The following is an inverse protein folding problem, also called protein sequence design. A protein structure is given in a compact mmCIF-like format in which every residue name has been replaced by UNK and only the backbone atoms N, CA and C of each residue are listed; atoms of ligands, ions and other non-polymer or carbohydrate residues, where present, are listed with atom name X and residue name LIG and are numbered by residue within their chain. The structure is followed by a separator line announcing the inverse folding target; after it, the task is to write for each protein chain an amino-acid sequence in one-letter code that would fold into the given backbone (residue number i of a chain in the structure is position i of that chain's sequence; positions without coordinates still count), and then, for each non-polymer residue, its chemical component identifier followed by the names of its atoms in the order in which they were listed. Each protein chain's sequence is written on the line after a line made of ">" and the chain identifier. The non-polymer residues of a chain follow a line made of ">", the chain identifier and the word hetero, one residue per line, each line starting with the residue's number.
data_IF_774868414808
#
_entry.id   IF_774868414808
#
_cell.length_a   1.000
_cell.length_b   1.000
_cell.length_c   1.000
_cell.angle_alpha   90.00
_cell.angle_beta   90.00
_cell.angle_gamma   90.00
#
_symmetry.space_group_name_H-M   'P 1'
#
loop_
_entity.id
_entity.type
_entity.pdbx_description
1 polymer ?
#
# COMPACT_ATOMS: atom_id res chain seq x y z
N UNK A 1 -30.15 -15.72 4.02
CA UNK A 1 -31.21 -14.94 4.62
C UNK A 1 -32.25 -14.86 5.30
N UNK A 2 -33.02 -14.80 3.82
CA UNK A 2 -34.81 -14.90 4.55
C UNK A 2 -34.96 -15.69 5.67
N UNK A 3 -34.70 -17.35 5.71
CA UNK A 3 -34.83 -18.20 7.04
C UNK A 3 -34.33 -17.50 8.24
N UNK A 4 -33.16 -17.09 8.30
CA UNK A 4 -32.51 -16.12 9.78
C UNK A 4 -33.63 -15.03 9.89
N UNK A 5 -33.82 -14.20 8.78
CA UNK A 5 -34.65 -13.09 9.25
C UNK A 5 -36.13 -13.30 9.75
N UNK A 6 -36.92 -14.49 9.15
CA UNK A 6 -38.04 -14.93 9.88
C UNK A 6 -37.94 -15.33 11.15
N UNK A 7 -36.61 -15.79 11.38
CA UNK A 7 -36.44 -16.03 13.29
C UNK A 7 -35.95 -15.16 13.84
N UNK A 8 -35.57 -13.70 13.14
CA UNK A 8 -35.05 -13.02 13.90
C UNK A 8 -33.33 -12.70 14.16
N UNK A 9 -32.64 -13.53 12.91
CA UNK A 9 -31.47 -13.21 13.31
C UNK A 9 -30.77 -12.70 12.12
N UNK A 10 -29.45 -12.02 12.10
CA UNK A 10 -29.15 -11.14 11.23
C UNK A 10 -28.07 -12.28 10.51
N UNK A 11 -27.42 -12.06 9.27
CA UNK A 11 -26.50 -12.94 8.44
C UNK A 11 -25.33 -11.86 8.18
N UNK A 12 -24.31 -12.22 8.61
CA UNK A 12 -23.67 -10.82 8.06
C UNK A 12 -21.91 -11.99 7.42
N UNK A 13 -21.62 -11.30 6.51
CA UNK A 13 -20.24 -12.28 5.55
C UNK A 13 -18.95 -11.25 5.62
N UNK A 14 -17.93 -12.21 5.96
CA UNK A 14 -16.72 -11.53 5.42
C UNK A 14 -16.57 -11.47 4.35
N UNK A 15 -15.66 -10.43 3.51
CA UNK A 15 -15.04 -10.11 2.28
C UNK A 15 -13.85 -10.89 2.51
N UNK A 16 -13.22 -12.03 2.36
CA UNK A 16 -12.37 -13.25 2.77
C UNK A 16 -13.08 -14.38 3.27
N UNK A 17 -11.97 -15.37 3.23
CA UNK A 17 -12.03 -16.81 4.29
C UNK A 17 -10.74 -16.93 4.84
N UNK A 18 -10.66 -15.57 5.88
CA UNK A 18 -9.32 -15.57 6.65
C UNK A 18 -9.34 -14.15 6.93
N UNK A 19 -7.94 -13.82 7.45
CA UNK A 19 -7.90 -12.21 7.64
C UNK A 19 -6.07 -11.82 7.11
N UNK A 20 -5.95 -10.64 6.86
CA UNK A 20 -6.40 -9.62 6.48
C UNK A 20 -7.10 -9.81 5.10
N UNK A 21 -8.09 -9.38 4.41
CA UNK A 21 -8.44 -9.71 2.84
C UNK A 21 -7.37 -10.18 2.21
N UNK A 22 -7.35 -11.13 1.56
CA UNK A 22 -6.81 -11.39 0.32
C UNK A 22 -6.96 -13.45 -0.20
N UNK A 23 -6.67 -13.68 -0.74
CA UNK A 23 -6.48 -14.99 -1.01
C UNK A 23 -5.26 -15.31 -2.09
N UNK A 24 -5.35 -16.65 -2.87
CA UNK A 24 -4.96 -17.36 -3.88
C UNK A 24 -5.04 -16.66 -5.29
N UNK A 25 -5.96 -15.74 -5.20
CA UNK A 25 -6.69 -14.82 -6.63
C UNK A 25 -5.60 -13.76 -6.66
N UNK A 26 -5.00 -13.20 -6.15
CA UNK A 26 -4.19 -12.08 -5.43
C UNK A 26 -2.87 -11.77 -6.46
N UNK A 27 -3.09 -11.02 -7.18
CA UNK A 27 -1.60 -10.78 -8.12
C UNK A 27 -0.52 -10.37 -7.24
N UNK A 28 0.58 -10.56 -7.54
CA UNK A 28 1.89 -9.95 -6.93
C UNK A 28 1.57 -8.23 -7.18
N UNK A 29 0.77 -7.26 -8.29
CA UNK A 29 1.07 -6.12 -8.34
C UNK A 29 -0.05 -5.94 -7.35
N UNK A 30 -1.58 -7.00 -7.03
CA UNK A 30 -2.52 -6.17 -6.56
C UNK A 30 -2.63 -6.18 -5.00
N UNK A 31 -0.95 -7.18 -4.96
CA UNK A 31 -0.75 -7.40 -3.01
C UNK A 31 -0.17 -6.42 -2.49
N UNK A 32 -0.10 -6.40 -0.72
CA UNK A 32 0.93 -5.19 -0.31
C UNK A 32 2.01 -5.59 -0.95
N UNK A 33 2.47 -3.64 -0.60
CA UNK A 33 3.90 -3.15 -1.09
C UNK A 33 4.38 -2.72 0.20
N UNK A 34 6.04 -2.85 0.31
CA UNK A 34 6.70 -2.61 0.88
C UNK A 34 7.92 -1.71 0.15
N UNK A 35 8.74 -0.50 0.99
CA UNK A 35 9.64 0.13 1.06
C UNK A 35 10.66 -0.18 0.79
N UNK A 36 11.70 0.00 -0.36
CA UNK A 36 12.80 -0.85 0.09
C UNK A 36 14.28 0.38 -0.56
N UNK A 37 14.38 0.88 0.33
CA UNK A 37 15.88 1.82 -0.20
C UNK A 37 17.29 1.23 -0.35
N UNK A 38 17.82 1.56 -1.00
CA UNK A 38 19.27 1.40 -0.97
C UNK A 38 19.74 3.06 -1.42
N UNK A 39 21.03 3.19 -1.10
CA UNK A 39 21.69 3.82 -1.22
C UNK A 39 23.80 3.86 -1.77
N UNK A 40 23.94 5.14 -2.44
CA UNK A 40 25.47 4.79 -2.63
C UNK A 40 25.57 6.52 -2.86
N UNK A 41 27.41 6.01 -2.89
CA UNK A 41 27.74 7.30 -3.07
C UNK A 41 29.05 6.97 -4.10
N UNK A 42 28.93 8.13 -4.70
CA UNK A 42 29.69 8.36 -5.83
C UNK A 42 30.62 9.94 -6.06
N UNK A 43 32.13 9.98 -6.04
CA UNK A 43 33.07 11.04 -5.86
C UNK A 43 32.64 11.55 -7.67
N UNK A 44 33.03 12.67 -7.90
CA UNK A 44 32.91 13.34 -9.39
C UNK A 44 33.55 12.47 -10.45
N UNK A 45 33.53 12.21 -11.40
CA UNK A 45 33.84 11.73 -12.58
C UNK A 45 33.88 10.32 -12.34
N UNK A 46 33.00 9.62 -10.86
CA UNK A 46 32.66 8.50 -11.10
C UNK A 46 31.61 7.37 -11.88
N UNK A 47 30.99 6.45 -12.12
CA UNK A 47 30.14 5.69 -12.78
C UNK A 47 29.71 4.62 -11.52
N UNK A 48 28.32 4.56 -11.47
CA UNK A 48 27.93 3.17 -10.62
C UNK A 48 28.16 1.74 -11.32
N UNK A 49 29.35 0.98 -11.05
CA UNK A 49 29.71 -0.43 -11.33
C UNK A 49 28.73 -1.38 -11.84
N UNK A 50 27.86 -1.32 -10.53
CA UNK A 50 27.16 -2.39 -10.49
C UNK A 50 25.52 -1.77 -10.83
N UNK A 51 24.74 -2.94 -11.62
CA UNK A 51 23.83 -2.61 -11.64
C UNK A 51 22.50 -2.43 -10.32
N UNK A 52 21.58 -1.32 -10.57
CA UNK A 52 21.14 -1.23 -9.23
C UNK A 52 20.11 -2.42 -8.65
N UNK A 53 19.82 -3.04 -7.77
CA UNK A 53 19.13 -4.42 -7.09
C UNK A 53 18.53 -3.75 -5.94
N UNK A 54 17.03 -4.18 -5.71
CA UNK A 54 16.61 -3.99 -4.07
C UNK A 54 17.40 -5.31 -3.04
N UNK A 55 18.11 -6.73 -3.49
CA UNK A 55 18.39 -7.48 -2.93
C UNK A 55 19.38 -8.30 -3.54
N UNK A 56 19.88 -9.31 -2.74
CA UNK A 56 20.92 -9.75 -3.28
C UNK A 56 21.53 -10.56 -4.76
N UNK A 57 21.27 -10.06 -5.57
CA UNK A 57 21.47 -9.90 -6.88
C UNK A 57 20.48 -10.75 -8.09
N UNK A 58 19.20 -11.02 -7.23
CA UNK A 58 17.97 -11.22 -8.75
C UNK A 58 16.58 -10.28 -7.94
N UNK A 59 15.83 -10.00 -8.81
CA UNK A 59 15.18 -9.33 -9.44
C UNK A 59 13.60 -10.46 -8.68
N UNK A 60 13.21 -9.88 -7.33
CA UNK A 60 11.99 -10.62 -7.08
C UNK A 60 10.78 -10.20 -8.04
N UNK A 61 9.62 -11.33 -7.83
CA UNK A 61 8.40 -11.19 -8.79
C UNK A 61 7.90 -9.76 -8.99
N UNK A 62 8.09 -8.72 -8.16
CA UNK A 62 7.11 -7.41 -7.88
C UNK A 62 8.39 -6.64 -7.41
N UNK A 63 10.04 -6.34 -7.59
CA UNK A 63 10.34 -5.33 -7.48
C UNK A 63 10.55 -4.77 -8.34
N UNK A 64 10.30 -3.25 -8.32
CA UNK A 64 10.24 -2.62 -9.03
C UNK A 64 11.09 -1.18 -8.75
N UNK A 65 12.48 -0.44 -9.32
CA UNK A 65 12.97 0.88 -9.00
C UNK A 65 11.28 1.56 -9.61
N UNK A 66 11.16 2.42 -8.37
CA UNK A 66 10.27 3.29 -8.44
C UNK A 66 10.74 4.64 -8.31
N UNK A 67 11.91 5.39 -7.67
CA UNK A 67 12.46 6.56 -8.18
C UNK A 67 14.07 6.40 -7.99
N UNK A 68 15.31 7.06 -8.99
CA UNK A 68 16.23 7.00 -8.29
C UNK A 68 17.17 8.81 -8.04
N UNK A 69 17.22 9.15 -7.34
CA UNK A 69 17.52 10.47 -7.01
C UNK A 69 18.90 10.65 -6.38
N UNK A 70 19.66 11.42 -7.36
CA UNK A 70 21.10 11.92 -6.54
C UNK A 70 21.16 13.49 -6.03
N UNK A 71 21.27 12.97 -5.41
CA UNK A 71 21.78 14.54 -4.10
C UNK A 71 23.36 14.92 -4.45
N UNK A 72 23.69 16.34 -4.09
CA UNK A 72 25.16 16.54 -4.12
C UNK A 72 25.27 17.40 -3.22
N UNK A 73 26.43 17.52 -2.15
CA UNK A 73 26.47 18.24 -1.03
C UNK A 73 26.03 19.40 -1.24
N UNK A 74 26.29 19.97 -2.37
CA UNK A 74 25.71 21.60 -2.37
C UNK A 74 24.63 22.11 -2.62
N UNK A 75 23.23 20.95 -2.11
CA UNK A 75 22.01 21.33 -2.71
C UNK A 75 21.43 20.65 -3.42
N UNK A 76 22.31 20.79 -4.97
CA UNK A 76 21.63 20.21 -6.28
C UNK A 76 20.87 18.57 -6.16
N UNK A 77 19.50 18.82 -6.83
CA UNK A 77 19.10 17.35 -6.64
C UNK A 77 18.64 17.19 -7.96
N UNK A 78 19.09 15.41 -8.59
CA UNK A 78 18.65 15.10 -10.08
C UNK A 78 18.28 14.02 -10.02
N UNK A 79 17.02 13.59 -10.77
CA UNK A 79 16.24 12.82 -11.39
C UNK A 79 17.06 12.26 -12.40
N UNK A 80 17.59 10.56 -11.91
CA UNK A 80 18.01 9.82 -12.90
C UNK A 80 17.23 8.52 -13.05
N UNK A 81 15.98 8.04 -12.64
CA UNK A 81 15.24 7.40 -13.23
C UNK A 81 15.17 6.97 -14.63
N UNK A 82 15.28 8.10 -15.13
CA UNK A 82 15.29 7.63 -16.89
C UNK A 82 16.87 7.35 -17.48
N UNK A 83 17.82 7.33 -16.67
CA UNK A 83 18.86 7.02 -16.66
C UNK A 83 18.93 5.47 -16.62
N UNK A 84 18.54 4.71 -16.06
CA UNK A 84 18.30 3.36 -15.48
C UNK A 84 17.60 1.97 -16.77
N UNK A 85 18.25 1.23 -16.88
CA UNK A 85 18.16 0.52 -18.23
C UNK A 85 17.49 -0.68 -17.75
N UNK A 86 16.53 -1.23 -18.56
CA UNK A 86 15.75 -2.62 -18.43
C UNK A 86 16.52 -3.97 -16.93
N UNK A 87 17.78 -3.79 -17.32
CA UNK A 87 18.54 -4.40 -16.08
C UNK A 87 19.61 -3.68 -15.09
N UNK A 88 19.11 -2.89 -15.29
CA UNK A 88 19.30 -1.87 -13.85
C UNK A 88 21.00 -1.03 -14.05
N UNK A 89 21.08 -1.10 -15.09
CA UNK A 89 22.47 -0.44 -15.43
C UNK A 89 21.97 1.65 -15.13
N UNK A 90 23.18 2.16 -14.36
CA UNK A 90 22.54 3.33 -14.64
C UNK A 90 23.65 3.86 -15.56
N UNK A 91 23.30 4.72 -16.49
CA UNK A 91 24.19 5.33 -17.24
C UNK A 91 24.19 6.63 -17.26
N UNK A 92 24.97 7.10 -16.05
CA UNK A 92 25.52 8.22 -15.58
C UNK A 92 26.88 9.00 -15.09
N UNK A 93 27.22 9.78 -15.05
CA UNK A 93 28.63 10.06 -14.80
C UNK A 93 28.82 11.24 -13.52
N UNK A 94 28.88 10.90 -12.67
CA UNK A 94 28.60 12.00 -11.23
C UNK A 94 29.47 13.66 -11.84
N UNK A 95 28.53 14.44 -11.76
CA UNK A 95 29.68 15.92 -11.56
C UNK A 95 30.71 16.07 -10.64
N UNK A 96 31.24 17.08 -11.11
CA UNK A 96 32.72 17.25 -9.68
C UNK A 96 31.52 17.36 -8.25
N UNK A 97 32.26 16.75 -7.53
CA UNK A 97 31.84 17.08 -5.90
C UNK A 97 31.37 15.69 -5.28
N UNK A 98 30.56 15.55 -4.09
CA UNK A 98 30.47 14.04 -4.23
C UNK A 98 28.92 14.09 -3.75
N UNK A 99 28.40 12.88 -4.72
CA UNK A 99 26.63 12.77 -4.83
C UNK A 99 26.50 11.37 -3.92
N UNK A 100 25.42 11.32 -3.41
CA UNK A 100 24.52 10.31 -2.63
C UNK A 100 23.29 10.16 -3.51
N UNK A 101 23.22 8.68 -3.77
CA UNK A 101 21.90 8.36 -4.51
C UNK A 101 21.31 7.50 -4.11
N UNK A 102 19.66 7.99 -3.67
CA UNK A 102 18.78 7.27 -3.62
C UNK A 102 17.98 6.58 -4.35
N UNK A 103 18.15 5.19 -4.63
CA UNK A 103 17.17 4.34 -5.57
C UNK A 103 16.05 3.75 -4.42
N UNK A 104 14.88 3.63 -4.82
CA UNK A 104 13.55 3.29 -4.00
C UNK A 104 13.01 2.54 -4.86
N UNK A 105 12.90 1.62 -4.27
CA UNK A 105 12.31 0.23 -4.70
C UNK A 105 10.80 -0.36 -3.92
N UNK A 106 9.97 -0.36 -4.88
CA UNK A 106 8.73 -1.49 -4.11
C UNK A 106 9.42 -2.86 -4.12
N UNK A 107 8.94 -3.80 -3.40
CA UNK A 107 8.96 -4.87 -3.45
C UNK A 107 7.65 -5.09 -2.21
N UNK A 108 7.61 -6.87 -2.52
CA UNK A 108 6.18 -7.32 -1.72
C UNK A 108 6.14 -7.70 -0.79
N UNK A 109 5.19 -7.06 0.30
CA UNK A 109 4.81 -7.17 1.68
C UNK A 109 5.24 -8.37 2.49
N UNK A 110 4.85 -9.78 1.65
CA UNK A 110 4.63 -10.77 1.77
C UNK A 110 4.01 -11.52 2.88
N UNK A 111 3.41 -10.99 3.70
CA UNK A 111 2.19 -11.52 4.28
C UNK A 111 1.13 -11.98 3.58
N UNK A 112 1.18 -13.24 4.05
CA UNK A 112 -0.11 -13.90 3.33
C UNK A 112 -1.88 -13.78 4.47
N UNK A 113 -2.88 -14.74 3.81
CA UNK A 113 -4.03 -14.65 4.30
C UNK A 113 -3.59 -15.12 5.72
N UNK A 114 -4.16 -14.81 6.79
CA UNK A 114 -3.92 -15.93 8.21
C UNK A 114 -5.05 -16.55 8.43
N UNK A 115 -5.16 -18.02 8.85
CA UNK A 115 -6.17 -19.07 9.20
C UNK A 115 -6.95 -18.95 8.30
N UNK A 116 -6.75 -18.69 6.87
CA UNK A 116 -7.76 -18.89 5.47
C UNK A 116 -8.27 -20.56 5.42
N UNK A 117 -9.75 -20.52 5.43
CA UNK A 117 -9.94 -21.72 4.80
C UNK A 117 -9.18 -22.23 3.66
N UNK A 118 -9.91 -24.04 3.35
CA UNK A 118 -8.97 -24.60 3.01
C UNK A 118 -9.07 -24.24 1.24
N UNK A 119 -7.86 -24.34 0.70
CA UNK A 119 -7.81 -23.06 -0.60
C UNK A 119 -7.64 -21.41 -0.79
N UNK A 120 -7.55 -20.84 0.66
CA UNK A 120 -7.87 -19.59 1.06
C UNK A 120 -6.18 -18.81 1.27
N UNK A 121 -5.27 -19.48 1.26
CA UNK A 121 -4.08 -19.19 1.70
C UNK A 121 -3.80 -18.36 0.24
N UNK A 122 -3.38 -16.79 0.29
CA UNK A 122 -2.34 -16.11 -0.62
C UNK A 122 -1.99 -15.22 -0.30
N UNK A 123 -1.64 -13.91 -1.21
CA UNK A 123 -0.92 -12.87 -0.66
C UNK A 123 -2.92 -12.04 -0.15
N UNK A 124 -2.10 -10.85 0.64
CA UNK A 124 -2.65 -10.17 1.01
C UNK A 124 -3.03 -8.99 0.00
N UNK A 125 -4.23 -7.80 -0.09
CA UNK A 125 -4.43 -6.87 -0.78
C UNK A 125 -3.67 -5.68 -0.24
N UNK A 126 -3.57 -5.13 -1.23
CA UNK A 126 -2.73 -3.67 -1.03
C UNK A 126 -3.88 -2.96 -0.27
N UNK A 127 -3.52 -2.28 0.78
CA UNK A 127 -4.72 -1.56 1.46
C UNK A 127 -4.68 0.20 1.54
N UNK A 128 -3.79 0.13 0.53
CA UNK A 128 -3.58 1.38 -0.35
C UNK A 128 -3.97 1.69 -1.43
N UNK A 129 -4.33 1.08 -2.21
CA UNK A 129 -4.87 0.88 -3.46
C UNK A 129 -6.18 0.56 -4.47
N UNK A 130 -7.29 1.66 -4.58
CA UNK A 130 -8.10 1.27 -5.14
C UNK A 130 -8.49 -0.04 -6.04
N UNK A 131 -7.60 0.43 -7.16
CA UNK A 131 -7.47 -1.01 -8.08
C UNK A 131 -7.60 -2.00 -7.82
N UNK A 132 -6.35 -2.69 -6.52
CA UNK A 132 -6.15 -3.70 -5.28
C UNK A 132 -7.38 -4.57 -5.25
N UNK A 133 -8.11 -3.04 -4.43
CA UNK A 133 -9.66 -3.35 -3.78
C UNK A 133 -10.94 -4.04 -4.61
N UNK A 134 -10.69 -3.66 -6.11
CA UNK A 134 -11.58 -3.30 -7.10
C UNK A 134 -11.86 -4.93 -7.85
N UNK A 135 -10.60 -5.27 -7.97
CA UNK A 135 -10.54 -6.42 -8.68
C UNK A 135 -10.37 -7.75 -7.80
N UNK A 136 -9.86 -7.18 -6.20
CA UNK A 136 -10.55 -8.36 -5.36
C UNK A 136 -11.91 -8.69 -4.74
N UNK A 137 -12.54 -7.24 -5.27
CA UNK A 137 -14.10 -7.25 -4.89
C UNK A 137 -14.93 -8.23 -6.32
N UNK A 138 -14.20 -7.89 -7.30
CA UNK A 138 -14.74 -8.31 -8.81
C UNK A 138 -15.27 -9.60 -8.59
N UNK A 139 -14.46 -11.13 -7.51
CA UNK A 139 -15.40 -12.03 -7.58
C UNK A 139 -16.28 -12.22 -6.81
N UNK A 140 -16.61 -11.37 -5.86
CA UNK A 140 -17.71 -11.44 -5.33
C UNK A 140 -19.11 -10.54 -5.79
N UNK A 141 -18.46 -9.62 -6.67
CA UNK A 141 -20.01 -9.29 -7.76
C UNK A 141 -19.86 -10.93 -8.42
N UNK A 142 -18.71 -10.90 -9.54
CA UNK A 142 -18.88 -12.15 -10.38
C UNK A 142 -20.07 -13.32 -9.04
N UNK A 143 -19.31 -14.12 -7.82
CA UNK A 143 -20.48 -15.29 -7.38
C UNK A 143 -21.66 -14.64 -7.25
N UNK A 144 -22.03 -12.91 -6.91
CA UNK A 144 -23.56 -12.59 -6.56
C UNK A 144 -24.26 -12.17 -7.73
N UNK A 145 -24.08 -12.27 -8.74
CA UNK A 145 -24.55 -11.62 -10.17
C UNK A 145 -25.64 -11.66 -10.28
N UNK A 146 -26.09 -13.54 -10.33
CA UNK A 146 -27.13 -14.20 -10.71
C UNK A 146 -27.98 -14.11 -9.47
N UNK A 147 -27.75 -13.82 -8.45
CA UNK A 147 -28.19 -14.01 -6.81
C UNK A 147 -29.85 -13.08 -7.05
N UNK A 148 -30.62 -13.38 -6.74
CA UNK A 148 -31.93 -12.52 -6.50
C UNK A 148 -32.71 -12.58 -5.22
N UNK A 149 -31.79 -13.36 -4.25
CA UNK A 149 -32.33 -13.02 -3.12
C UNK A 149 -31.83 -12.32 -2.09
N UNK A 150 -32.37 -12.08 -0.65
CA UNK A 150 -32.15 -10.66 0.00
C UNK A 150 -30.27 -10.86 0.11
N UNK A 151 -29.32 -9.58 0.38
CA UNK A 151 -28.43 -9.68 0.76
C UNK A 151 -27.93 -9.77 1.84
N UNK A 152 -26.77 -10.13 2.09
CA UNK A 152 -26.22 -10.46 3.95
C UNK A 152 -26.16 -8.82 4.13
N UNK A 153 -26.63 -9.35 5.85
CA UNK A 153 -27.23 -7.24 6.70
C UNK A 153 -25.76 -6.84 6.31
N UNK A 154 -24.72 -7.42 6.82
CA UNK A 154 -23.40 -6.64 6.65
C UNK A 154 -22.18 -7.17 5.87
N UNK A 155 -21.26 -6.78 5.80
CA UNK A 155 -19.77 -6.86 5.46
C UNK A 155 -18.92 -6.95 6.68
N UNK A 156 -18.47 -7.39 7.11
CA UNK A 156 -17.37 -7.49 8.19
C UNK A 156 -15.81 -7.20 7.83
N UNK A 157 -15.32 -6.21 7.41
CA UNK A 157 -13.81 -5.87 7.95
C UNK A 157 -12.78 -6.10 9.10
N UNK A 158 -12.27 -7.17 9.27
CA UNK A 158 -11.29 -7.42 10.66
C UNK A 158 -10.10 -6.38 10.76
N UNK A 159 -9.80 -6.76 11.49
CA UNK A 159 -8.69 -5.38 11.91
C UNK A 159 -7.23 -5.62 11.37
N UNK A 160 -6.86 -4.58 11.45
CA UNK A 160 -5.81 -3.72 10.56
C UNK A 160 -4.70 -4.87 10.80
N UNK A 161 -4.22 -5.63 9.81
CA UNK A 161 -3.18 -6.64 9.77
C UNK A 161 -2.04 -6.93 8.89
N UNK A 162 -2.16 -5.88 7.92
CA UNK A 162 -1.40 -5.81 6.60
C UNK A 162 0.08 -5.92 6.74
N UNK A 163 0.50 -6.31 7.61
CA UNK A 163 2.00 -6.75 7.74
C UNK A 163 2.70 -5.67 7.66
N UNK A 164 3.98 -5.81 6.68
CA UNK A 164 4.70 -4.51 5.79
C UNK A 164 4.39 -3.50 4.84
N UNK A 165 2.82 -3.94 4.77
CA UNK A 165 2.15 -2.34 4.00
C UNK A 165 2.68 -0.95 4.05
N UNK A 166 3.57 -0.67 3.63
CA UNK A 166 4.65 0.80 3.42
C UNK A 166 4.25 1.64 2.14
N UNK A 167 3.75 1.01 1.22
CA UNK A 167 4.32 1.80 -0.14
C UNK A 167 2.97 1.34 -1.11
N UNK A 168 3.01 1.82 -2.08
CA UNK A 168 1.87 1.46 -3.06
C UNK A 168 2.41 2.05 -4.57
N UNK A 169 2.18 1.45 -5.53
CA UNK A 169 2.56 1.83 -6.84
C UNK A 169 2.51 3.49 -7.02
N UNK A 170 1.40 4.07 -7.19
CA UNK A 170 1.49 5.52 -7.54
C UNK A 170 1.37 6.52 -6.33
N UNK A 171 2.31 5.77 -5.16
CA UNK A 171 2.41 7.06 -3.88
C UNK A 171 3.23 8.11 -3.78
N UNK A 172 4.00 7.90 -4.99
CA UNK A 172 5.08 9.42 -5.21
C UNK A 172 3.90 10.59 -5.60
N UNK A 173 3.16 10.32 -6.77
CA UNK A 173 1.73 10.83 -7.41
C UNK A 173 0.79 11.50 -6.10
N UNK A 174 0.27 10.70 -5.35
CA UNK A 174 -0.59 10.71 -4.25
C UNK A 174 -0.03 10.93 -3.71
N UNK A 175 1.10 11.47 -3.00
CA UNK A 175 1.70 12.31 -1.78
C UNK A 175 1.96 13.56 -2.54
N UNK A 176 2.37 13.90 -3.74
CA UNK A 176 2.64 15.44 -4.18
C UNK A 176 1.00 16.07 -4.59
N UNK A 177 0.16 14.96 -4.66
CA UNK A 177 -1.22 15.51 -5.04
C UNK A 177 -2.08 15.70 -3.66
N UNK A 178 -1.69 15.57 -2.42
CA UNK A 178 -1.84 15.56 -1.30
C UNK A 178 -1.31 16.20 -0.28
N UNK A 179 0.27 16.63 -0.96
CA UNK A 179 0.91 17.57 0.28
C UNK A 179 1.45 18.29 -0.41
N UNK A 180 1.60 18.80 -1.71
CA UNK A 180 1.86 19.64 -2.50
C UNK A 180 3.32 19.95 -2.71
N UNK A 181 3.94 18.72 -2.53
CA UNK A 181 5.58 18.98 -3.02
C UNK A 181 6.03 17.34 -3.56
N UNK A 182 7.22 17.49 -4.47
CA UNK A 182 7.63 15.86 -4.60
C UNK A 182 8.72 15.12 -3.76
N UNK A 183 7.85 14.29 -3.16
CA UNK A 183 8.47 13.42 -1.99
C UNK A 183 9.76 12.87 -2.43
N UNK A 184 10.36 12.91 -4.10
CA UNK A 184 11.21 12.52 -4.55
C UNK A 184 12.66 13.14 -4.44
N UNK A 185 12.25 14.77 -4.05
CA UNK A 185 13.14 15.39 -3.48
C UNK A 185 13.70 15.80 -1.73
N UNK A 186 12.59 14.96 -1.18
CA UNK A 186 12.69 14.50 0.59
C UNK A 186 13.18 13.42 0.98
N UNK A 187 13.92 12.74 0.05
CA UNK A 187 14.39 10.96 0.16
C UNK A 187 15.17 11.16 1.47
N UNK A 188 16.15 11.62 1.45
CA UNK A 188 16.93 11.40 3.00
C UNK A 188 16.28 12.02 4.20
N UNK A 189 15.31 12.92 4.26
CA UNK A 189 14.48 13.49 4.95
C UNK A 189 13.34 11.94 5.75
N UNK A 190 12.64 11.69 4.05
CA UNK A 190 11.49 10.35 4.40
C UNK A 190 12.52 9.20 4.98
N UNK A 191 14.15 9.27 5.21
CA UNK A 191 14.59 7.87 5.49
C UNK A 191 15.54 8.29 6.50
N UNK A 192 15.43 9.75 7.41
CA UNK A 192 15.77 10.06 8.54
C UNK A 192 16.89 10.66 8.66
N UNK A 193 17.72 11.03 7.48
CA UNK A 193 19.27 11.80 7.22
C UNK A 193 18.36 13.41 7.02
N UNK A 194 19.24 14.24 7.34
CA UNK A 194 19.21 15.67 7.66
C UNK A 194 18.89 16.21 8.63
N UNK A 195 18.51 17.67 8.28
CA UNK A 195 17.65 18.28 9.61
C UNK A 195 16.66 17.64 10.21
N UNK A 196 16.49 17.85 11.62
CA UNK A 196 15.79 16.80 12.57
C UNK A 196 14.03 17.47 12.68
N UNK A 197 13.91 18.80 12.08
CA UNK A 197 12.71 19.27 11.95
C UNK A 197 11.67 18.81 10.16
N UNK A 198 12.99 19.24 9.55
CA UNK A 198 12.61 18.98 8.06
C UNK A 198 12.24 17.41 7.94
N UNK A 199 13.04 16.44 8.55
CA UNK A 199 13.09 14.72 9.01
C UNK A 199 11.18 14.36 9.84
N UNK A 200 11.29 15.27 10.70
CA UNK A 200 9.92 14.78 11.55
C UNK A 200 8.69 15.82 10.61
N UNK A 201 8.71 16.40 9.76
CA UNK A 201 7.55 16.95 8.66
C UNK A 201 7.41 15.96 7.54
N UNK A 202 8.63 15.64 7.15
CA UNK A 202 8.15 14.70 5.52
C UNK A 202 8.11 13.07 6.23
N UNK A 203 8.15 12.77 7.48
CA UNK A 203 7.82 11.27 7.98
C UNK A 203 6.07 11.79 8.29
N UNK A 204 5.60 12.98 8.83
CA UNK A 204 4.58 13.17 8.85
C UNK A 204 3.56 13.49 8.30
N UNK A 205 3.78 13.81 6.69
CA UNK A 205 3.12 13.94 5.50
C UNK A 205 3.02 12.87 4.91
N UNK A 206 4.02 12.18 4.97
CA UNK A 206 4.40 10.38 4.30
C UNK A 206 3.24 9.56 4.89
N UNK A 207 2.97 9.44 6.65
CA UNK A 207 2.27 8.92 7.31
C UNK A 207 0.69 9.62 6.78
N UNK A 208 0.67 10.63 7.13
CA UNK A 208 -0.52 11.12 6.33
C UNK A 208 -1.24 10.70 5.21
N UNK A 209 -0.20 10.66 4.08
CA UNK A 209 -0.24 10.32 2.71
C UNK A 209 -1.04 8.74 2.90
N UNK A 210 -0.20 8.23 3.75
CA UNK A 210 -0.39 6.70 3.74
C UNK A 210 -1.96 6.54 4.39
N UNK A 211 -2.49 7.55 6.31
CA UNK A 211 -3.50 7.25 6.35
C UNK A 211 -4.77 7.64 5.53
N UNK A 212 -4.42 8.46 4.69
CA UNK A 212 -5.70 9.11 3.69
C UNK A 212 -5.58 8.35 2.75
N UNK A 213 -4.72 7.24 2.09
CA UNK A 213 -4.79 6.69 1.07
C UNK A 213 -5.64 5.17 2.03
N UNK A 214 -5.45 4.83 2.69
CA UNK A 214 -6.16 3.65 3.58
C UNK A 214 -7.85 4.12 3.65
N UNK A 215 -8.00 5.53 4.25
CA UNK A 215 -9.40 5.60 4.15
C UNK A 215 -10.15 5.97 3.04
N UNK A 216 -9.77 6.65 1.86
CA UNK A 216 -9.97 7.11 1.05
C UNK A 216 -10.16 6.25 -0.18
N UNK A 217 -9.43 5.58 -0.62
CA UNK A 217 -9.05 4.32 -1.21
C UNK A 217 -9.05 2.90 -1.05
N UNK A 218 -9.18 2.73 0.05
CA UNK A 218 -9.65 1.52 0.93
C UNK A 218 -11.02 1.22 1.56
N UNK A 219 -11.28 1.88 2.75
CA UNK A 219 -12.24 1.67 3.40
C UNK A 219 -13.55 3.00 2.78
N UNK A 220 -13.19 3.67 2.23
CA UNK A 220 -14.39 4.16 1.66
C UNK A 220 -14.64 3.67 0.48
N UNK A 221 -13.99 3.33 -0.41
CA UNK A 221 -14.74 2.82 -1.69
C UNK A 221 -15.39 1.32 -1.46
N UNK A 222 -14.74 0.57 -0.16
CA UNK A 222 -15.55 -0.94 0.45
C UNK A 222 -16.91 -0.66 0.95
N UNK A 223 -16.77 0.81 1.86
CA UNK A 223 -18.12 0.82 2.33
C UNK A 223 -19.58 1.70 1.07
N UNK A 224 -18.91 2.11 0.02
CA UNK A 224 -19.44 2.33 -0.90
C UNK A 224 -19.97 1.10 -2.02
N UNK A 225 -19.44 0.16 -1.88
CA UNK A 225 -19.40 -0.86 -2.74
C UNK A 225 -20.28 -1.69 -1.96
N UNK A 226 -20.22 -2.44 -0.74
CA UNK A 226 -21.31 -2.74 0.48
C UNK A 226 -22.82 -2.15 0.30
N UNK A 227 -22.38 -0.86 0.13
CA UNK A 227 -24.03 0.02 -0.06
C UNK A 227 -24.54 -0.33 -1.20
N UNK A 228 -24.04 -0.20 -2.09
CA UNK A 228 -24.22 -0.83 -3.85
C UNK A 228 -24.98 -1.31 -3.68
N UNK A 229 -24.83 -2.87 -2.55
CA UNK A 229 -25.25 -4.84 -2.66
C UNK A 229 -26.38 -4.21 -1.74
N UNK A 230 -26.47 -2.82 -0.62
CA UNK A 230 -27.92 -3.25 -0.07
C UNK A 230 -27.83 -3.57 1.31
N UNK A 231 -26.17 -4.00 1.51
CA UNK A 231 -25.63 -4.38 2.75
C UNK A 231 -24.90 -2.79 3.38
N UNK A 232 -24.94 -3.12 4.76
CA UNK A 232 -24.09 -2.27 5.69
C UNK A 232 -22.67 -2.93 5.72
N UNK A 233 -21.96 -1.94 6.30
CA UNK A 233 -20.45 -2.92 6.89
C UNK A 233 -20.43 -2.39 8.41
N UNK A 234 -19.74 -3.37 9.07
CA UNK A 234 -18.72 -3.91 10.08
C UNK A 234 -17.66 -3.70 9.95
N UNK A 235 -16.70 -2.61 10.73
CA UNK A 235 -15.17 -2.70 10.68
C UNK A 235 -14.87 -2.23 12.34
N UNK A 236 -13.41 -3.04 12.16
CA UNK A 236 -12.52 -3.38 12.95
C UNK A 236 -11.30 -2.23 12.43
N UNK A 237 -11.10 -0.93 13.07
CA UNK A 237 -10.29 0.32 12.30
C UNK A 237 -9.05 0.13 13.49
N UNK A 238 -9.24 -0.66 14.15
CA UNK A 238 -7.85 -0.90 15.51
C UNK A 238 -6.36 -1.17 14.58
N UNK A 239 -5.51 -0.49 14.42
CA UNK A 239 -4.13 -1.49 14.51
C UNK A 239 -3.69 -0.69 13.07
N UNK A 240 -4.86 0.55 12.19
CA UNK A 240 -4.28 0.93 11.08
C UNK A 240 -3.70 2.40 11.19
N UNK A 241 -3.20 2.60 10.31
CA UNK A 241 -2.10 3.55 10.07
C UNK A 241 -2.86 5.02 9.54
N UNK A 242 -4.26 5.05 10.27
CA UNK A 242 -5.15 6.04 9.84
C UNK A 242 -5.75 6.84 11.30
N UNK A 243 -5.92 7.60 11.38
CA UNK A 243 -6.67 8.20 12.28
C UNK A 243 -7.92 7.59 12.68
N UNK A 244 -8.01 6.44 13.89
CA UNK A 244 -8.87 5.42 14.21
C UNK A 244 -10.37 6.16 13.94
N UNK A 245 -10.56 7.54 14.30
CA UNK A 245 -12.15 7.63 14.50
C UNK A 245 -12.74 8.20 13.27
N UNK A 246 -11.76 8.30 12.62
CA UNK A 246 -12.42 8.90 11.01
C UNK A 246 -12.22 7.54 10.27
N UNK A 247 -11.49 6.54 10.56
CA UNK A 247 -12.14 4.88 9.82
C UNK A 247 -12.91 4.70 10.21
N UNK A 248 -13.33 4.48 11.56
CA UNK A 248 -15.20 4.19 12.47
C UNK A 248 -15.83 5.03 11.96
N UNK A 249 -15.70 6.19 11.65
CA UNK A 249 -16.82 6.89 11.12
C UNK A 249 -17.27 6.81 10.38
N UNK A 250 -16.28 6.11 9.42
CA UNK A 250 -16.72 5.83 7.50
C UNK A 250 -17.09 4.60 7.30
N UNK A 251 -17.65 3.79 7.97
CA UNK A 251 -18.07 2.28 8.64
C UNK A 251 -19.86 2.76 9.21
N UNK A 252 -20.73 1.93 8.89
CA UNK A 252 -22.09 1.59 9.37
C UNK A 252 -21.80 1.54 10.84
N UNK A 253 -21.15 0.39 11.27
CA UNK A 253 -21.13 -0.20 12.66
C UNK A 253 -19.79 -0.16 12.83
N UNK A 254 -19.24 0.61 13.85
CA UNK A 254 -18.06 0.65 14.33
C UNK A 254 -17.97 -0.28 15.16
N UNK A 255 -16.60 -1.07 15.24
CA UNK A 255 -16.20 -2.05 15.89
C UNK A 255 -15.16 -2.29 16.80
N UNK A 256 -15.28 -2.56 18.05
CA UNK A 256 -13.69 -2.72 18.75
C UNK A 256 -13.78 -4.14 19.41
N UNK A 257 -12.73 -4.52 19.99
CA UNK A 257 -12.62 -5.49 20.44
C UNK A 257 -11.59 -4.95 22.02
N UNK A 258 -12.31 -6.09 22.97
CA UNK A 258 -12.04 -6.29 24.48
C UNK A 258 -11.78 -7.23 24.83
N UNK A 259 -10.82 -7.90 25.58
CA UNK A 259 -10.04 -8.70 25.91
C UNK A 259 -10.13 -9.04 28.25
#
# INVERSE_FOLDING_TARGET
>A
VAEAKRLGMGVDMSTGTGWPPGGPEVSAEDATAQVILKTYTLEGGARLEKPLRAGDNERGPAEHLRALMAYSESGEVVDLAGNVDADGNLDWVAPAGTWKLYAVFQGLGGKKVERAAPGGVGYIIDPFSNEALDNYLERFDKAFADYKGEQPRAHYHDSYEYGRATWTDDLFEQFRRRRGYDLREQLPALFGEGDEDVVARVKCDYRETIADLHLESYIGPWVEWCHGKGSVTRNQAHGSPSNLLDVYAAADIPETEIF
#
